data_IF_406251868077
#
_entry.id   IF_406251868077
#
_cell.length_a   1.000
_cell.length_b   1.000
_cell.length_c   1.000
_cell.angle_alpha   90.00
_cell.angle_beta   90.00
_cell.angle_gamma   90.00
#
_symmetry.space_group_name_H-M   'P 1'
#
loop_
_entity.id
_entity.type
_entity.pdbx_description
1 polymer ?
#
# COMPACT_ATOMS: atom_id res chain seq x y z
N UNK A 1 -5.22 -46.83 38.37
CA UNK A 1 -5.09 -46.50 37.14
C UNK A 1 -5.56 -44.68 36.89
N UNK A 2 -4.24 -44.42 37.47
CA UNK A 2 -4.07 -42.64 37.93
C UNK A 2 -4.71 -42.75 36.00
N UNK A 3 -5.27 -41.06 36.28
CA UNK A 3 -5.50 -40.34 35.32
C UNK A 3 -4.10 -39.42 34.61
N UNK A 4 -3.52 -39.37 33.90
CA UNK A 4 -2.10 -38.87 33.29
C UNK A 4 -2.85 -37.21 33.62
N UNK A 5 -2.44 -36.81 34.36
CA UNK A 5 -2.14 -35.09 34.30
C UNK A 5 -2.03 -34.77 32.90
N UNK A 6 -2.30 -34.27 31.59
CA UNK A 6 -1.89 -33.52 30.37
C UNK A 6 -1.59 -32.56 30.71
N UNK A 7 0.22 -32.46 30.76
CA UNK A 7 0.64 -31.50 30.73
C UNK A 7 0.48 -30.26 30.23
N UNK A 8 0.27 -29.24 31.58
CA UNK A 8 -0.21 -27.84 30.51
C UNK A 8 0.61 -27.27 30.03
N UNK A 9 0.64 -26.95 28.64
CA UNK A 9 2.07 -26.06 27.86
C UNK A 9 2.66 -24.72 28.79
N UNK A 10 3.60 -24.68 29.49
CA UNK A 10 4.11 -23.16 29.92
C UNK A 10 3.50 -22.02 29.44
N UNK A 11 2.44 -21.94 29.96
CA UNK A 11 1.89 -20.15 29.37
C UNK A 11 3.11 -19.13 29.52
N UNK A 12 3.15 -18.68 28.23
CA UNK A 12 4.03 -17.87 28.08
C UNK A 12 3.27 -16.30 28.33
N UNK A 13 3.99 -15.82 28.97
CA UNK A 13 3.66 -14.81 29.80
C UNK A 13 3.05 -13.40 28.75
N UNK A 14 2.37 -13.16 28.64
CA UNK A 14 1.73 -11.96 27.92
C UNK A 14 3.03 -10.82 27.43
N UNK A 15 3.51 -10.61 26.59
CA UNK A 15 3.60 -9.06 26.91
C UNK A 15 2.99 -7.86 26.89
N UNK A 16 3.40 -7.01 27.58
CA UNK A 16 2.91 -6.02 27.65
C UNK A 16 3.16 -4.54 26.32
N UNK A 17 2.07 -4.51 25.83
CA UNK A 17 2.39 -3.75 24.14
C UNK A 17 2.90 -2.45 24.32
N UNK A 18 2.68 -1.31 25.04
CA UNK A 18 4.13 -0.54 25.46
C UNK A 18 5.23 -0.88 25.91
N UNK A 19 6.03 -1.89 26.59
CA UNK A 19 7.03 -2.60 26.61
C UNK A 19 7.89 -3.14 25.55
N UNK A 20 7.01 -3.74 24.46
CA UNK A 20 6.84 -4.91 23.75
C UNK A 20 7.40 -3.66 22.46
N UNK A 21 6.28 -2.34 22.05
CA UNK A 21 6.61 -1.56 21.17
C UNK A 21 8.01 -0.76 21.27
N UNK A 22 8.45 -0.33 22.75
CA UNK A 22 9.56 0.45 23.04
C UNK A 22 10.88 -0.53 22.45
N UNK A 23 10.74 -1.56 23.08
CA UNK A 23 12.20 -2.53 23.63
C UNK A 23 11.80 -3.37 22.00
N UNK A 24 11.22 -3.97 21.40
CA UNK A 24 11.34 -4.90 20.19
C UNK A 24 11.09 -4.35 19.01
N UNK A 25 10.29 -2.86 18.66
CA UNK A 25 9.87 -2.56 17.38
C UNK A 25 10.84 -1.20 17.38
N UNK A 26 10.57 -0.47 18.38
CA UNK A 26 11.15 0.97 18.13
C UNK A 26 12.82 0.80 18.10
N UNK A 27 13.16 0.23 18.92
CA UNK A 27 15.34 0.31 18.92
C UNK A 27 15.11 -0.39 17.85
N UNK A 28 14.25 -1.32 17.47
CA UNK A 28 14.83 -1.97 15.26
C UNK A 28 14.45 -0.62 14.46
N UNK A 29 14.39 0.37 14.52
CA UNK A 29 14.42 1.23 13.87
C UNK A 29 12.71 1.19 12.85
N UNK A 30 11.76 0.40 13.07
CA UNK A 30 10.56 0.52 12.75
C UNK A 30 9.97 2.02 13.40
N UNK A 31 9.72 2.50 11.96
CA UNK A 31 9.09 3.96 12.06
C UNK A 31 7.54 3.93 11.92
N UNK A 32 7.53 3.26 10.72
CA UNK A 32 6.02 2.91 10.37
C UNK A 32 5.49 1.84 9.84
N UNK A 33 4.21 1.82 10.08
CA UNK A 33 3.26 0.64 10.56
C UNK A 33 2.04 0.33 9.80
N UNK A 34 2.25 -0.69 9.08
CA UNK A 34 0.59 -0.55 8.22
C UNK A 34 -0.44 -1.85 8.46
N UNK A 35 -0.86 -2.12 8.47
CA UNK A 35 -2.30 -3.42 8.24
C UNK A 35 -3.33 -3.81 8.62
N UNK A 36 -4.06 -5.05 8.61
CA UNK A 36 -5.11 -4.94 8.56
C UNK A 36 -5.44 -5.65 10.63
N UNK A 37 -6.66 -5.20 11.17
CA UNK A 37 -6.44 -5.75 12.74
C UNK A 37 -6.99 -7.35 12.33
N UNK A 38 -5.75 -7.74 13.60
CA UNK A 38 -6.05 -9.04 14.52
C UNK A 38 -6.06 -9.19 15.67
N UNK A 39 -7.21 -10.15 15.62
CA UNK A 39 -7.55 -10.28 16.83
C UNK A 39 -6.08 -11.03 18.34
N UNK A 40 -4.93 -11.71 17.32
CA UNK A 40 -3.97 -11.99 17.86
C UNK A 40 -3.17 -11.57 18.46
N UNK A 41 -3.21 -10.10 17.75
CA UNK A 41 -2.36 -8.61 17.87
C UNK A 41 -2.89 -7.34 18.79
N UNK A 42 -4.38 -8.27 19.30
CA UNK A 42 -5.46 -6.97 19.24
C UNK A 42 -4.94 -5.96 20.45
N UNK A 43 -4.01 -6.75 21.87
CA UNK A 43 -3.87 -5.72 22.97
C UNK A 43 -2.51 -4.48 21.84
N UNK A 44 -1.39 -4.80 20.80
CA UNK A 44 -0.23 -4.21 20.15
C UNK A 44 -1.17 -3.51 19.55
N UNK A 45 -2.55 -3.57 18.30
CA UNK A 45 -2.75 -3.07 17.54
C UNK A 45 -3.82 -1.74 18.15
N UNK A 46 -4.48 -2.06 19.99
CA UNK A 46 -4.78 -1.49 20.70
C UNK A 46 -4.13 0.04 20.95
N UNK A 47 -2.51 -0.76 21.18
CA UNK A 47 -1.80 0.18 22.06
C UNK A 47 -1.05 0.91 20.83
N UNK A 48 -1.06 0.48 19.35
CA UNK A 48 -0.66 1.43 17.98
C UNK A 48 -2.02 2.25 17.68
N UNK A 49 -2.89 2.59 17.50
CA UNK A 49 -4.19 3.35 17.53
C UNK A 49 -4.60 4.27 18.19
N UNK A 50 -3.74 3.74 19.62
CA UNK A 50 -3.79 4.82 20.30
C UNK A 50 -3.00 5.73 21.17
N UNK A 51 -1.60 5.60 20.45
CA UNK A 51 -0.44 6.23 20.55
C UNK A 51 0.42 6.69 19.34
N UNK A 52 -0.08 6.21 18.00
CA UNK A 52 0.15 6.68 16.94
C UNK A 52 -0.72 7.41 16.06
N UNK A 53 -0.32 8.57 15.43
CA UNK A 53 -0.81 9.11 14.58
C UNK A 53 -1.03 8.30 12.91
N UNK A 54 -1.45 8.88 12.46
CA UNK A 54 -1.65 9.46 10.87
C UNK A 54 0.03 10.13 10.57
N UNK A 55 0.36 9.91 9.31
CA UNK A 55 1.17 8.57 8.57
C UNK A 55 1.73 7.33 9.31
N UNK A 56 2.31 7.87 10.30
CA UNK A 56 3.21 6.37 11.06
C UNK A 56 2.61 5.33 11.31
N UNK A 57 1.13 5.28 11.54
CA UNK A 57 0.63 3.73 11.88
C UNK A 57 -1.18 4.04 10.70
N UNK A 58 -0.96 3.42 9.98
CA UNK A 58 -2.01 3.17 9.13
C UNK A 58 -2.71 2.07 9.13
N UNK A 59 -4.21 1.56 9.33
CA UNK A 59 -5.48 0.56 9.23
C UNK A 59 -5.63 0.48 7.49
N UNK A 60 -5.39 -0.58 7.09
CA UNK A 60 -5.60 -0.37 5.25
C UNK A 60 -6.88 -1.02 5.44
N UNK A 61 -7.64 -1.10 4.33
CA UNK A 61 -8.77 -1.64 4.19
C UNK A 61 -8.59 -3.41 4.05
N UNK A 62 -7.73 -3.59 3.24
CA UNK A 62 -7.31 -5.09 2.60
C UNK A 62 -5.81 -5.17 3.28
N UNK A 63 -4.81 -6.49 3.24
CA UNK A 63 -3.73 -6.38 3.46
C UNK A 63 -2.72 -6.42 2.55
N UNK A 64 -2.93 -6.13 0.49
CA UNK A 64 -2.45 -6.26 -0.01
C UNK A 64 -2.31 -4.46 -0.21
N UNK A 65 -2.70 -4.04 0.10
CA UNK A 65 -2.72 -2.27 0.57
C UNK A 65 -1.24 -1.96 1.48
N UNK A 66 -1.27 -2.44 2.77
CA UNK A 66 -0.17 -2.34 3.81
C UNK A 66 1.30 -2.72 2.94
N UNK A 67 1.19 -3.91 1.82
CA UNK A 67 2.49 -4.24 1.38
C UNK A 67 2.97 -3.57 0.71
N UNK A 68 1.74 -3.06 -0.13
CA UNK A 68 2.34 -1.66 -0.92
C UNK A 68 2.46 -0.45 -0.76
N UNK A 69 1.90 0.13 0.37
CA UNK A 69 2.28 1.28 1.47
C UNK A 69 4.19 0.63 1.70
N UNK A 70 4.06 -0.07 2.31
CA UNK A 70 5.52 -0.10 3.28
C UNK A 70 6.11 -0.20 1.75
N UNK A 71 6.05 -1.25 0.38
CA UNK A 71 7.14 -0.93 -0.60
C UNK A 71 7.31 0.13 -1.33
N UNK A 72 6.18 1.21 -1.19
CA UNK A 72 6.63 2.75 -1.41
C UNK A 72 7.52 3.51 -0.36
N UNK A 73 7.27 3.07 1.01
CA UNK A 73 8.09 3.40 1.96
C UNK A 73 9.74 3.30 1.59
N UNK A 74 9.74 1.75 1.27
CA UNK A 74 11.72 1.16 1.35
C UNK A 74 11.66 2.01 0.00
N UNK A 75 10.72 2.01 -1.31
CA UNK A 75 11.59 2.90 -2.56
C UNK A 75 12.00 4.08 -2.29
N UNK A 76 11.31 4.95 -0.88
CA UNK A 76 11.52 6.07 -1.28
C UNK A 76 12.72 6.52 -0.41
N UNK A 77 12.52 5.39 0.80
CA UNK A 77 13.95 5.96 2.07
C UNK A 77 14.63 4.99 2.46
N UNK A 78 14.82 3.64 1.57
CA UNK A 78 16.10 2.76 1.82
C UNK A 78 14.96 1.71 3.37
N UNK A 79 14.33 2.52 4.31
CA UNK A 79 14.16 2.25 5.68
C UNK A 79 13.13 0.41 5.42
N UNK A 80 13.05 -0.19 6.59
CA UNK A 80 11.84 -1.22 6.68
C UNK A 80 10.97 -0.69 7.80
N UNK A 81 9.42 -0.86 6.80
CA UNK A 81 8.32 -1.00 7.75
C UNK A 81 8.14 -2.31 7.91
N UNK A 82 6.90 -1.94 8.63
CA UNK A 82 6.06 -3.58 9.53
C UNK A 82 4.72 -3.33 8.54
N UNK A 83 4.52 -4.67 8.34
CA UNK A 83 3.22 -4.94 8.02
C UNK A 83 2.31 -5.74 9.04
N UNK A 84 1.37 -5.25 9.34
CA UNK A 84 1.04 -6.48 10.70
C UNK A 84 -0.53 -7.19 9.54
N UNK A 85 -0.49 -8.12 10.08
CA UNK A 85 -1.67 -9.40 9.15
C UNK A 85 -2.13 -10.46 10.09
N UNK A 86 -3.60 -11.40 10.39
CA UNK A 86 -3.40 -12.11 10.46
C UNK A 86 -3.01 -13.16 9.60
N UNK A 87 -2.91 -14.76 9.63
CA UNK A 87 -2.71 -15.39 8.98
C UNK A 87 -3.35 -15.81 8.00
N UNK A 88 -4.68 -15.46 7.47
CA UNK A 88 -5.76 -15.59 6.33
C UNK A 88 -5.48 -14.26 5.35
N UNK A 89 -5.38 -13.50 6.04
CA UNK A 89 -5.09 -11.93 5.45
C UNK A 89 -3.25 -12.44 4.69
N UNK A 90 -2.71 -13.52 4.89
CA UNK A 90 -1.54 -13.64 4.22
C UNK A 90 -2.12 -13.70 2.70
N UNK A 91 -3.00 -14.67 2.36
CA UNK A 91 -3.80 -15.12 1.08
C UNK A 91 -4.15 -13.66 0.31
N UNK A 92 -4.64 -12.70 0.85
CA UNK A 92 -4.72 -11.20 -0.26
C UNK A 92 -3.61 -10.78 -0.07
N UNK A 93 -2.59 -10.57 0.77
CA UNK A 93 -1.08 -10.25 0.76
C UNK A 93 -0.34 -10.71 -0.43
N UNK A 94 -0.41 -11.85 -0.66
CA UNK A 94 0.56 -13.05 -1.74
C UNK A 94 0.52 -11.92 -3.08
N UNK A 95 -0.52 -11.01 -3.43
CA UNK A 95 -0.55 -10.61 -5.09
C UNK A 95 0.96 -9.63 -4.67
N UNK A 96 0.58 -8.41 -3.96
CA UNK A 96 1.61 -7.43 -4.21
C UNK A 96 2.83 -7.99 -3.21
N UNK A 97 3.08 -9.35 -1.91
CA UNK A 97 4.21 -10.27 -1.84
C UNK A 97 5.01 -10.32 -2.85
N UNK A 98 4.25 -11.30 -4.26
CA UNK A 98 4.95 -12.18 -5.16
C UNK A 98 4.89 -10.90 -6.23
N UNK A 99 4.37 -10.01 -6.91
CA UNK A 99 4.57 -9.24 -7.78
C UNK A 99 5.11 -7.70 -7.60
N UNK A 100 5.27 -7.57 -6.40
CA UNK A 100 6.09 -6.53 -5.75
C UNK A 100 7.23 -6.54 -5.16
N UNK A 101 6.97 -7.23 -3.92
CA UNK A 101 7.84 -7.12 -3.06
C UNK A 101 9.21 -8.36 -3.04
N UNK A 102 8.65 -9.50 -3.96
CA UNK A 102 9.92 -11.15 -3.84
C UNK A 102 10.64 -10.27 -4.62
N UNK A 103 11.97 -10.67 -4.38
CA UNK A 103 13.54 -10.80 -4.87
C UNK A 103 13.29 -11.06 -6.11
N UNK A 104 12.67 -12.13 -7.00
CA UNK A 104 12.77 -11.96 -8.46
C UNK A 104 12.20 -10.95 -9.46
N UNK A 105 11.72 -9.73 -8.76
CA UNK A 105 10.62 -9.00 -8.82
C UNK A 105 11.46 -7.57 -8.95
N UNK A 106 10.90 -6.95 -8.14
CA UNK A 106 11.57 -5.84 -7.22
C UNK A 106 12.73 -5.93 -5.97
N UNK A 107 12.45 -6.90 -5.30
CA UNK A 107 13.19 -7.53 -4.24
C UNK A 107 13.19 -6.09 -3.09
N UNK A 108 12.06 -6.11 -2.29
CA UNK A 108 11.59 -4.68 -1.49
C UNK A 108 11.59 -5.99 -0.25
N UNK A 109 12.31 -5.24 0.63
CA UNK A 109 12.59 -5.54 2.66
C UNK A 109 11.29 -4.85 2.98
N UNK A 110 10.94 -5.71 3.85
CA UNK A 110 9.60 -5.79 4.62
C UNK A 110 9.88 -6.62 6.49
N UNK A 111 9.10 -6.23 6.95
CA UNK A 111 8.56 -7.28 8.25
C UNK A 111 7.44 -7.54 7.98
N UNK A 112 7.14 -8.35 7.89
CA UNK A 112 5.75 -9.32 8.00
C UNK A 112 5.07 -9.58 9.54
N UNK A 113 4.36 -9.07 10.37
CA UNK A 113 3.96 -9.41 11.66
C UNK A 113 2.56 -10.12 11.37
N UNK A 114 2.42 -11.70 11.44
CA UNK A 114 1.36 -12.24 11.18
C UNK A 114 1.15 -12.88 12.61
N UNK A 115 -0.22 -12.79 13.00
CA UNK A 115 -0.80 -13.33 13.95
C UNK A 115 -1.45 -14.85 13.64
N UNK A 116 -1.47 -16.15 14.36
CA UNK A 116 -1.04 -17.25 14.46
C UNK A 116 -2.51 -18.07 14.74
N UNK A 117 -3.83 -17.34 14.02
CA UNK A 117 -5.17 -17.87 14.13
C UNK A 117 -5.00 -19.41 13.27
N UNK A 118 -5.60 -20.49 14.24
CA UNK A 118 -5.77 -21.80 14.04
C UNK A 118 -4.27 -22.61 14.30
N UNK A 119 -3.50 -22.06 15.22
CA UNK A 119 -1.88 -22.66 15.61
C UNK A 119 -2.68 -24.02 15.93
N UNK A 120 -1.56 -25.07 15.57
CA UNK A 120 -1.90 -26.80 15.87
C UNK A 120 -2.03 -26.75 17.36
N UNK A 121 -2.55 -27.47 17.93
CA UNK A 121 -2.75 -28.00 19.71
C UNK A 121 -3.22 -27.14 19.77
N UNK A 122 -4.23 -25.57 19.64
CA UNK A 122 -5.17 -24.64 19.82
C UNK A 122 -5.83 -24.89 19.66
N UNK A 123 -6.98 -24.93 20.36
CA UNK A 123 -8.68 -24.70 20.17
C UNK A 123 -8.69 -23.06 19.65
N UNK A 124 -9.58 -22.74 17.81
CA UNK A 124 -9.72 -21.91 18.20
C UNK A 124 -11.05 -21.78 17.01
N UNK A 125 -10.83 -21.22 16.42
CA UNK A 125 -12.70 -20.46 15.57
C UNK A 125 -12.72 -21.94 14.29
N UNK A 126 -13.62 -22.33 14.19
CA UNK A 126 -13.69 -23.32 13.16
C UNK A 126 -13.67 -22.63 11.75
N UNK A 127 -13.28 -21.71 11.34
CA UNK A 127 -12.62 -21.07 9.93
C UNK A 127 -11.01 -20.98 9.82
N UNK A 128 -10.28 -21.28 11.13
CA UNK A 128 -9.21 -21.17 11.66
C UNK A 128 -8.31 -22.66 11.12
N UNK A 129 -9.13 -23.50 11.21
CA UNK A 129 -8.78 -24.71 11.02
C UNK A 129 -7.78 -25.30 9.99
N UNK A 130 -8.21 -24.81 9.02
CA UNK A 130 -7.76 -25.22 7.23
C UNK A 130 -6.54 -24.63 7.07
N UNK A 131 -6.51 -22.82 7.30
CA UNK A 131 -5.30 -22.08 7.16
C UNK A 131 -3.90 -21.82 8.84
N UNK A 132 -4.77 -21.97 9.54
CA UNK A 132 -3.54 -22.30 10.56
C UNK A 132 -2.22 -23.26 10.79
N UNK A 133 -3.13 -24.39 10.33
CA UNK A 133 -1.61 -25.66 10.49
C UNK A 133 -0.58 -25.17 9.08
N UNK A 134 -1.12 -24.67 8.08
CA UNK A 134 -0.69 -24.80 7.06
C UNK A 134 0.36 -23.38 6.79
N UNK A 135 -0.17 -21.87 7.67
CA UNK A 135 0.66 -20.75 7.52
C UNK A 135 2.59 -21.15 6.79
N UNK A 136 3.12 -21.77 8.00
CA UNK A 136 4.69 -21.90 7.98
C UNK A 136 4.48 -22.72 6.68
N UNK A 137 3.95 -23.93 5.91
CA UNK A 137 4.42 -24.23 4.80
C UNK A 137 3.90 -23.31 3.52
N UNK A 138 2.67 -22.23 3.90
CA UNK A 138 2.69 -20.93 2.90
C UNK A 138 3.58 -20.19 2.99
N UNK A 139 4.56 -19.87 3.65
CA UNK A 139 5.31 -19.23 3.79
C UNK A 139 6.56 -19.20 3.20
N UNK A 140 7.07 -20.83 3.40
CA UNK A 140 7.89 -21.96 2.62
C UNK A 140 7.33 -21.92 0.97
N UNK A 141 6.73 -21.73 1.14
CA UNK A 141 5.85 -21.82 -0.29
C UNK A 141 5.91 -20.78 -1.36
N UNK A 142 6.26 -19.61 -0.43
CA UNK A 142 6.34 -18.27 -1.65
C UNK A 142 8.25 -17.47 -1.35
N UNK A 143 9.03 -18.36 -0.59
CA UNK A 143 9.92 -18.33 -0.34
C UNK A 143 10.45 -16.96 0.92
N UNK A 144 9.03 -16.66 1.79
CA UNK A 144 9.52 -15.74 2.98
C UNK A 144 9.90 -16.66 4.27
N UNK A 145 11.45 -15.77 4.08
CA UNK A 145 11.66 -16.30 5.49
C UNK A 145 11.00 -15.83 7.06
N UNK A 146 11.10 -16.72 8.12
CA UNK A 146 10.21 -16.48 9.04
C UNK A 146 10.87 -17.11 10.42
N UNK A 147 10.40 -16.61 11.30
CA UNK A 147 11.02 -17.09 12.67
C UNK A 147 9.37 -17.01 13.62
N UNK A 148 8.92 -17.98 14.57
CA UNK A 148 8.15 -17.56 15.83
C UNK A 148 8.62 -16.93 17.00
N UNK A 149 7.44 -15.45 17.22
CA UNK A 149 8.09 -14.73 18.12
C UNK A 149 8.47 -15.44 19.89
N UNK A 150 9.45 -15.38 20.38
CA UNK A 150 9.99 -15.98 21.06
C UNK A 150 8.91 -15.15 22.77
N UNK A 151 9.37 -15.98 23.84
CA UNK A 151 8.69 -15.76 25.28
C UNK A 151 9.30 -14.61 25.58
N UNK A 152 10.24 -14.03 25.67
CA UNK A 152 11.23 -12.79 26.47
C UNK A 152 11.32 -12.08 25.24
N UNK A 153 11.14 -10.51 25.60
CA UNK A 153 11.21 -9.61 25.04
C UNK A 153 12.83 -9.28 24.46
N UNK A 154 13.70 -10.11 25.51
CA UNK A 154 15.27 -9.75 24.86
C UNK A 154 15.21 -10.59 23.48
N UNK A 155 14.42 -12.29 23.50
CA UNK A 155 14.67 -13.12 22.66
C UNK A 155 13.87 -12.02 21.36
N UNK A 156 12.68 -11.66 21.62
CA UNK A 156 11.54 -10.83 20.30
C UNK A 156 12.57 -9.92 19.66
N UNK A 157 13.44 -8.80 20.66
CA UNK A 157 13.89 -8.07 20.05
C UNK A 157 15.22 -8.60 18.78
N UNK A 158 15.68 -9.54 19.61
CA UNK A 158 16.90 -9.98 18.45
C UNK A 158 16.50 -10.85 17.28
N UNK A 159 15.40 -11.40 17.15
CA UNK A 159 14.70 -11.98 16.34
C UNK A 159 14.21 -11.11 15.46
N UNK A 160 13.29 -10.18 15.64
CA UNK A 160 12.70 -8.80 14.76
C UNK A 160 13.96 -8.23 13.66
N UNK A 161 15.68 -7.80 15.05
CA UNK A 161 16.29 -7.05 14.37
C UNK A 161 17.11 -8.50 13.21
N UNK A 162 17.36 -9.51 13.25
CA UNK A 162 17.75 -10.44 12.98
C UNK A 162 17.21 -10.93 11.66
N UNK A 163 15.74 -10.64 11.63
CA UNK A 163 14.71 -10.94 10.38
C UNK A 163 14.79 -9.78 9.16
N UNK A 164 15.14 -8.39 10.33
CA UNK A 164 15.19 -7.25 9.31
C UNK A 164 16.58 -7.05 9.11
N UNK A 165 18.03 -7.81 9.15
CA UNK A 165 19.26 -7.89 9.14
C UNK A 165 18.80 -8.27 7.70
N UNK A 166 18.49 -9.70 7.62
CA UNK A 166 18.22 -10.87 6.52
C UNK A 166 17.60 -10.21 5.31
N UNK A 167 16.16 -9.48 5.38
CA UNK A 167 15.12 -9.24 4.51
C UNK A 167 16.01 -7.90 3.77
N UNK A 168 17.06 -7.08 4.52
CA UNK A 168 17.60 -6.19 3.57
C UNK A 168 18.93 -6.77 2.92
N UNK A 169 19.73 -7.78 3.51
CA UNK A 169 20.74 -8.88 2.62
C UNK A 169 19.78 -9.20 1.31
N UNK A 170 19.30 -10.07 2.07
CA UNK A 170 18.38 -10.81 0.81
C UNK A 170 17.12 -10.18 -0.23
N UNK A 171 17.16 -9.20 0.03
CA UNK A 171 16.21 -8.22 -0.68
C UNK A 171 14.49 -8.55 -0.68
N UNK A 172 14.25 -9.41 0.12
CA UNK A 172 12.92 -10.16 0.43
C UNK A 172 12.45 -9.85 1.58
N UNK A 173 10.66 -9.83 1.81
CA UNK A 173 9.77 -9.83 2.69
C UNK A 173 10.32 -11.06 3.86
N UNK A 174 9.99 -10.47 5.12
CA UNK A 174 10.05 -11.82 6.49
C UNK A 174 9.82 -11.44 6.95
N UNK A 175 9.42 -12.48 7.83
CA UNK A 175 7.62 -12.69 8.91
C UNK A 175 8.74 -12.88 10.51
N UNK A 176 7.96 -12.21 11.41
CA UNK A 176 7.65 -12.94 12.65
C UNK A 176 6.11 -13.34 12.82
N UNK A 177 5.95 -14.33 13.62
CA UNK A 177 4.80 -15.22 13.56
C UNK A 177 4.74 -15.25 15.14
N UNK A 178 3.09 -14.52 15.12
CA UNK A 178 2.70 -14.50 16.59
C UNK A 178 1.81 -15.25 17.25
N UNK A 179 2.18 -16.12 18.10
CA UNK A 179 0.98 -17.25 18.81
C UNK A 179 -0.22 -16.30 19.51
N UNK A 180 -1.21 -17.14 19.09
CA UNK A 180 -2.08 -16.20 20.43
C UNK A 180 -2.06 -15.97 21.56
N UNK A 181 -2.54 -15.28 22.34
CA UNK A 181 -2.37 -14.64 23.33
C UNK A 181 -0.63 -13.99 23.83
N UNK A 182 0.31 -13.84 22.72
CA UNK A 182 1.20 -12.92 22.87
C UNK A 182 1.22 -11.70 23.34
N UNK A 183 -0.14 -11.27 23.80
CA UNK A 183 0.12 -9.77 24.07
C UNK A 183 -1.30 -9.50 25.27
N UNK A 184 -0.77 -8.74 26.62
CA UNK A 184 -1.54 -8.64 27.28
C UNK A 184 -2.80 -7.19 26.48
N UNK A 185 -3.83 -6.96 26.91
CA UNK A 185 -5.02 -6.21 26.58
C UNK A 185 -4.96 -4.58 26.75
N UNK A 186 -4.56 -3.78 25.83
CA UNK A 186 -4.42 -2.40 26.32
C UNK A 186 -5.54 -1.54 26.49
N UNK A 187 -5.39 -0.59 27.27
CA UNK A 187 -6.62 0.15 27.45
C UNK A 187 -5.61 1.34 27.60
N UNK A 188 -5.80 2.46 26.88
CA UNK A 188 -5.46 3.78 27.89
C UNK A 188 -6.10 4.44 28.81
N UNK A 189 -5.54 5.19 29.90
CA UNK A 189 -6.41 4.98 30.55
C UNK A 189 -6.96 6.71 30.42
N UNK A 190 -7.03 7.10 29.40
CA UNK A 190 -7.67 8.47 28.65
C UNK A 190 -8.56 8.46 27.80
N UNK A 191 -9.43 8.39 26.93
CA UNK A 191 -10.35 8.32 26.08
C UNK A 191 -11.84 7.10 26.15
N UNK A 192 -12.24 7.17 26.89
CA UNK A 192 -13.54 7.19 27.25
C UNK A 192 -14.99 7.66 26.56
N UNK A 193 -14.04 8.88 26.50
CA UNK A 193 -14.74 10.22 25.81
C UNK A 193 -14.80 10.73 24.25
N UNK A 194 -13.43 9.78 23.69
CA UNK A 194 -13.45 9.92 21.89
C UNK A 194 -13.45 8.56 21.33
N UNK A 195 -13.77 7.53 22.26
CA UNK A 195 -14.63 6.52 21.34
C UNK A 195 -15.71 6.45 20.60
N UNK A 196 -15.02 6.57 19.44
CA UNK A 196 -15.41 6.93 17.99
C UNK A 196 -16.40 8.56 18.30
N UNK A 197 -15.65 9.41 17.48
CA UNK A 197 -16.55 10.29 16.50
C UNK A 197 -17.35 9.81 15.16
N UNK A 198 -18.30 9.25 15.81
CA UNK A 198 -19.19 8.82 14.39
C UNK A 198 -19.80 10.12 14.25
N UNK A 199 -19.01 10.51 12.84
CA UNK A 199 -19.22 12.21 12.72
C UNK A 199 -17.95 12.44 12.62
N UNK A 200 -16.48 12.19 11.96
CA UNK A 200 -15.97 13.22 10.97
C UNK A 200 -17.21 13.30 10.02
N UNK A 201 -18.10 14.11 10.24
CA UNK A 201 -18.76 15.24 8.95
C UNK A 201 -17.01 16.21 8.96
N UNK A 202 -16.52 15.68 8.33
CA UNK A 202 -15.40 16.62 7.68
C UNK A 202 -16.23 17.19 6.57
N UNK A 203 -17.22 18.08 6.63
CA UNK A 203 -17.33 19.40 5.85
C UNK A 203 -16.45 20.02 5.65
N UNK A 204 -14.76 19.67 5.23
CA UNK A 204 -13.65 20.66 4.85
C UNK A 204 -14.58 21.39 3.33
N UNK A 205 -13.57 22.46 2.72
CA UNK A 205 -13.46 23.03 1.69
C UNK A 205 -13.20 22.18 0.74
N UNK A 206 -13.89 21.13 -0.10
CA UNK A 206 -13.63 20.12 -1.23
C UNK A 206 -13.82 20.97 -2.22
N UNK A 207 -12.34 21.83 -2.95
CA UNK A 207 -13.08 22.08 -4.39
C UNK A 207 -12.75 21.27 -5.44
N UNK A 208 -14.14 21.28 -5.91
CA UNK A 208 -14.74 20.10 -6.71
C UNK A 208 -14.76 21.08 -7.96
N UNK A 209 -14.34 20.24 -9.75
CA UNK A 209 -13.92 21.47 -10.30
C UNK A 209 -14.71 20.11 -11.48
N UNK A 210 -15.59 20.86 -12.43
CA UNK A 210 -15.93 19.96 -14.00
C UNK A 210 -15.42 20.96 -14.88
N UNK A 211 -14.04 20.71 -15.67
CA UNK A 211 -13.77 21.36 -16.78
C UNK A 211 -14.43 20.54 -18.01
N UNK A 212 -15.15 21.25 -19.22
CA UNK A 212 -15.80 21.02 -19.39
C UNK A 212 -15.89 19.61 -20.77
N UNK A 213 -16.66 19.03 -21.15
CA UNK A 213 -17.43 18.13 -21.94
C UNK A 213 -18.07 18.77 -23.12
N UNK A 214 -17.80 19.20 -24.06
CA UNK A 214 -18.07 19.14 -25.56
C UNK A 214 -17.47 20.08 -26.42
N UNK A 215 -17.18 19.37 -27.66
CA UNK A 215 -16.57 19.42 -29.23
C UNK A 215 -14.90 19.82 -29.28
N UNK A 216 -13.85 18.96 -30.13
CA UNK A 216 -12.76 18.59 -30.82
C UNK A 216 -11.82 18.85 -30.16
N UNK A 217 -11.23 18.32 -29.30
CA UNK A 217 -10.26 17.87 -28.71
C UNK A 217 -10.12 16.71 -27.56
N UNK A 218 -10.41 15.41 -28.24
CA UNK A 218 -10.57 14.19 -27.25
C UNK A 218 -9.44 14.17 -26.24
N UNK A 219 -9.70 13.99 -25.01
CA UNK A 219 -8.54 13.29 -23.99
C UNK A 219 -7.99 11.68 -24.33
N UNK A 220 -7.04 11.67 -24.64
CA UNK A 220 -6.45 9.80 -24.84
C UNK A 220 -5.86 9.65 -23.35
N UNK A 221 -5.32 8.97 -23.17
CA UNK A 221 -4.36 7.98 -21.91
C UNK A 221 -2.71 8.70 -22.41
N UNK A 222 -2.62 9.07 -23.80
CA UNK A 222 -1.12 9.27 -24.12
C UNK A 222 -1.28 10.84 -23.61
N UNK A 223 -2.32 11.51 -24.29
CA UNK A 223 -2.26 12.92 -23.86
C UNK A 223 -2.09 13.00 -22.19
N UNK A 224 -2.92 12.56 -21.79
CA UNK A 224 -2.92 12.60 -20.04
C UNK A 224 -1.32 12.28 -19.43
N UNK A 225 -0.76 11.34 -20.01
CA UNK A 225 0.51 11.26 -19.74
C UNK A 225 1.09 12.00 -19.90
N UNK A 226 1.47 12.53 -21.49
CA UNK A 226 2.08 13.61 -21.34
C UNK A 226 1.76 14.55 -20.77
N UNK A 227 0.70 15.59 -20.23
CA UNK A 227 0.00 16.29 -19.93
C UNK A 227 1.06 16.59 -18.43
N UNK A 228 0.91 15.53 -17.86
CA UNK A 228 1.39 14.99 -16.25
C UNK A 228 2.99 15.52 -16.28
N UNK A 229 3.59 14.86 -17.21
CA UNK A 229 4.92 14.73 -17.95
C UNK A 229 5.41 16.32 -17.78
N UNK A 230 4.68 17.06 -18.51
CA UNK A 230 5.05 18.20 -19.00
C UNK A 230 5.19 19.47 -17.57
N UNK A 231 4.13 19.05 -16.76
CA UNK A 231 3.93 19.78 -15.54
C UNK A 231 4.61 19.02 -13.92
N UNK A 232 5.11 17.85 -14.06
CA UNK A 232 6.42 17.79 -13.80
C UNK A 232 7.34 18.72 -13.33
N UNK A 233 7.70 19.02 -11.70
CA UNK A 233 9.06 19.63 -11.54
C UNK A 233 10.10 18.99 -11.15
N UNK A 234 11.40 18.70 -11.41
CA UNK A 234 12.61 18.03 -11.18
C UNK A 234 12.29 17.54 -9.99
N UNK A 235 12.03 17.79 -9.13
CA UNK A 235 11.73 17.21 -7.57
C UNK A 235 10.82 16.45 -7.43
N UNK A 236 10.06 15.89 -8.18
CA UNK A 236 8.52 15.43 -8.74
C UNK A 236 8.92 13.71 -9.17
N UNK A 237 8.41 12.90 -8.68
CA UNK A 237 8.13 11.33 -8.79
C UNK A 237 6.96 11.00 -9.70
N UNK A 238 7.27 10.19 -9.99
CA UNK A 238 4.99 9.05 -11.03
C UNK A 238 5.60 7.69 -10.58
N UNK A 239 4.44 7.17 -9.77
CA UNK A 239 3.82 6.04 -9.98
C UNK A 239 3.01 5.44 -10.60
N UNK A 240 3.33 4.71 -11.48
CA UNK A 240 2.18 4.08 -12.69
C UNK A 240 1.87 2.51 -12.72
N UNK A 241 0.99 2.36 -12.37
CA UNK A 241 -0.16 0.79 -12.58
C UNK A 241 0.10 0.22 -13.85
N UNK A 242 0.06 -0.89 -13.81
CA UNK A 242 0.42 -1.99 -14.45
C UNK A 242 -0.26 -2.05 -15.67
N UNK A 243 0.54 -2.48 -17.28
CA UNK A 243 -0.50 -2.26 -18.34
C UNK A 243 -0.02 -0.86 -18.79
N UNK A 244 -1.14 -0.62 -20.02
CA UNK A 244 -1.38 0.80 -20.88
C UNK A 244 -0.72 1.64 -19.99
N UNK A 245 -1.00 2.07 -19.09
CA UNK A 245 -0.36 3.23 -17.96
C UNK A 245 1.12 3.29 -18.14
N UNK A 246 1.52 1.93 -17.37
CA UNK A 246 2.80 2.33 -16.83
C UNK A 246 3.72 1.63 -18.52
N UNK A 247 3.16 1.63 -19.71
CA UNK A 247 3.46 1.43 -21.30
C UNK A 247 3.94 2.57 -21.77
N UNK A 248 2.73 3.28 -21.88
CA UNK A 248 2.79 4.82 -22.42
C UNK A 248 3.61 5.53 -21.30
N UNK A 249 3.38 5.90 -20.35
CA UNK A 249 4.78 6.44 -19.67
C UNK A 249 6.24 6.17 -20.12
N UNK A 250 6.93 4.75 -20.20
CA UNK A 250 7.59 4.25 -20.82
C UNK A 250 7.88 4.91 -22.05
N UNK A 251 7.33 4.71 -22.86
CA UNK A 251 6.67 5.01 -24.15
C UNK A 251 7.42 6.41 -24.65
N UNK A 252 6.54 7.74 -24.34
CA UNK A 252 6.29 8.79 -23.79
C UNK A 252 7.98 9.36 -23.26
N UNK A 253 8.47 8.59 -22.14
CA UNK A 253 9.98 8.92 -21.78
C UNK A 253 10.82 8.77 -22.55
N UNK A 254 11.01 7.18 -23.26
CA UNK A 254 11.85 7.16 -23.94
C UNK A 254 11.84 7.92 -25.43
N UNK A 255 10.73 8.56 -26.40
CA UNK A 255 10.82 9.01 -26.82
C UNK A 255 11.70 10.39 -27.05
N UNK A 256 11.11 11.19 -25.85
CA UNK A 256 11.81 12.74 -25.48
C UNK A 256 13.44 12.28 -24.99
N UNK A 257 13.80 11.12 -24.78
CA UNK A 257 14.63 10.94 -24.41
C UNK A 257 15.51 11.59 -23.50
N UNK A 258 14.15 11.65 -21.95
CA UNK A 258 14.47 11.69 -20.87
C UNK A 258 14.70 10.52 -19.68
N UNK A 259 15.49 10.87 -18.73
CA UNK A 259 15.62 9.63 -17.64
C UNK A 259 14.23 9.04 -16.97
N UNK A 260 14.13 8.07 -17.05
CA UNK A 260 12.91 7.28 -16.10
C UNK A 260 13.17 6.94 -15.00
N UNK A 261 14.30 7.09 -14.81
CA UNK A 261 14.42 7.03 -12.66
C UNK A 261 13.64 7.48 -11.95
N UNK A 262 13.27 8.84 -12.31
CA UNK A 262 11.95 9.56 -11.36
C UNK A 262 10.46 8.66 -12.03
N UNK A 263 10.35 7.63 -12.34
CA UNK A 263 9.54 6.66 -12.79
C UNK A 263 9.38 5.66 -12.28
N UNK A 264 8.50 5.20 -11.14
CA UNK A 264 8.23 4.28 -10.52
C UNK A 264 7.28 3.19 -11.64
N UNK A 265 7.44 1.77 -12.55
CA UNK A 265 6.60 1.25 -12.96
C UNK A 265 5.94 0.24 -11.98
N UNK A 266 4.87 0.27 -11.57
CA UNK A 266 3.82 -1.29 -11.14
C UNK A 266 3.78 -2.14 -11.83
N UNK A 267 5.00 -2.99 -12.27
CA UNK A 267 4.69 -4.48 -13.34
C UNK A 267 3.48 -5.47 -12.92
N UNK A 268 3.48 -5.53 -12.00
CA UNK A 268 2.33 -6.62 -11.51
C UNK A 268 1.46 -6.70 -10.12
N UNK A 269 1.58 -5.71 -9.26
CA UNK A 269 0.93 -5.71 -7.90
C UNK A 269 -0.31 -4.90 -8.72
N UNK A 270 -1.85 -5.27 -9.02
CA UNK A 270 -2.55 -4.95 -9.80
C UNK A 270 -3.78 -4.43 -8.49
N UNK A 271 -3.39 -2.63 -8.85
CA UNK A 271 -4.39 -1.63 -7.78
C UNK A 271 -3.65 -1.14 -6.94
N UNK A 272 -2.75 -1.60 -6.82
CA UNK A 272 -1.59 -1.11 -5.59
C UNK A 272 -0.85 -0.17 -5.79
N UNK A 273 -1.01 1.00 -6.91
CA UNK A 273 -0.09 1.84 -7.43
C UNK A 273 -0.44 3.02 -6.36
N UNK A 274 -1.68 3.63 -6.01
CA UNK A 274 -2.03 4.31 -4.91
C UNK A 274 -1.49 4.54 -3.63
N UNK A 275 -1.46 3.19 -3.29
CA UNK A 275 -0.74 2.93 -1.57
C UNK A 275 0.69 2.58 -2.38
N UNK A 276 1.37 2.21 -2.97
CA UNK A 276 2.50 2.70 -3.14
C UNK A 276 3.25 3.60 -3.14
N UNK A 277 2.31 5.00 -3.96
CA UNK A 277 2.68 6.40 -3.92
C UNK A 277 2.30 6.66 -3.14
N UNK A 278 1.32 6.43 -1.68
CA UNK A 278 1.60 6.84 -0.75
C UNK A 278 2.79 6.46 0.49
N UNK A 279 2.74 5.35 0.05
CA UNK A 279 4.08 4.80 0.67
C UNK A 279 5.47 5.95 0.50
N UNK A 280 5.73 6.09 -1.01
CA UNK A 280 6.93 7.40 -1.64
C UNK A 280 6.53 8.44 -1.04
N UNK A 281 5.40 9.26 -0.67
CA UNK A 281 5.17 10.47 -0.14
C UNK A 281 5.66 10.50 1.25
N UNK A 282 5.81 9.39 1.87
CA UNK A 282 6.69 9.62 3.37
C UNK A 282 7.73 10.01 3.33
N UNK A 283 8.75 9.87 2.09
CA UNK A 283 9.86 10.70 2.64
C UNK A 283 9.46 12.29 2.61
N UNK A 284 10.71 13.02 3.73
CA UNK A 284 10.75 14.12 3.64
C UNK A 284 11.00 14.90 2.67
N UNK A 285 10.17 14.91 1.61
CA UNK A 285 10.44 16.25 0.37
C UNK A 285 9.31 17.03 0.07
N UNK A 286 9.57 18.41 -0.11
CA UNK A 286 8.85 19.10 -1.09
C UNK A 286 8.30 18.88 -2.85
N UNK A 287 8.93 18.05 -3.14
CA UNK A 287 8.40 17.07 -4.62
C UNK A 287 7.16 16.68 -4.34
N UNK A 288 6.20 16.65 -5.30
CA UNK A 288 5.12 15.77 -5.58
C UNK A 288 5.11 14.62 -5.96
N UNK A 289 4.35 13.43 -5.76
CA UNK A 289 4.11 12.29 -6.05
C UNK A 289 2.78 12.37 -7.23
N UNK A 290 2.63 11.97 -8.15
CA UNK A 290 2.02 11.78 -9.19
C UNK A 290 1.83 9.84 -9.93
N UNK A 291 1.00 9.85 -8.95
CA UNK A 291 0.27 8.56 -9.52
C UNK A 291 -0.70 8.45 -10.40
N UNK A 292 -0.07 7.71 -11.44
CA UNK A 292 -0.84 7.99 -12.40
C UNK A 292 -1.56 6.26 -12.74
N UNK A 293 -2.81 6.26 -13.06
CA UNK A 293 -3.42 5.22 -12.53
C UNK A 293 -4.53 4.37 -13.36
N UNK A 294 -5.26 3.54 -13.79
CA UNK A 294 -6.71 3.02 -14.66
C UNK A 294 -7.40 3.17 -13.92
N UNK A 295 -8.82 3.38 -14.15
CA UNK A 295 -9.86 2.87 -13.38
C UNK A 295 -10.20 1.56 -13.19
N UNK A 296 -9.84 0.21 -13.85
CA UNK A 296 -9.95 -0.45 -13.35
C UNK A 296 -9.06 -0.62 -12.05
N UNK A 297 -7.54 -0.15 -12.05
CA UNK A 297 -6.87 -0.44 -11.08
C UNK A 297 -7.19 0.09 -9.74
N UNK A 298 -7.92 1.74 -9.94
CA UNK A 298 -8.75 2.01 -9.11
C UNK A 298 -9.61 1.55 -8.28
N UNK A 299 -10.41 0.88 -9.04
CA UNK A 299 -11.57 -0.33 -8.45
C UNK A 299 -11.12 -1.36 -7.65
N UNK A 300 -10.09 -2.24 -8.20
CA UNK A 300 -9.77 -3.36 -7.78
C UNK A 300 -9.15 -3.07 -6.34
N UNK A 301 -8.67 -1.71 -5.63
CA UNK A 301 -8.39 -1.49 -4.37
C UNK A 301 -9.38 -0.35 -4.14
N UNK A 302 -10.69 -0.18 -4.23
CA UNK A 302 -11.13 1.11 -3.97
C UNK A 302 -11.79 1.30 -2.45
N UNK A 303 -11.59 0.16 -1.88
CA UNK A 303 -11.48 0.66 -0.07
C UNK A 303 -10.12 1.14 0.29
N UNK A 304 -8.91 0.53 -0.02
CA UNK A 304 -8.14 1.14 0.24
C UNK A 304 -7.60 2.25 -0.49
N UNK A 305 -8.26 2.77 -1.28
CA UNK A 305 -8.00 4.40 -2.12
C UNK A 305 -9.11 5.07 -1.02
N UNK A 306 -9.84 4.54 -0.50
CA UNK A 306 -10.86 5.74 0.35
C UNK A 306 -10.19 5.91 1.88
N UNK A 307 -9.44 4.50 2.22
CA UNK A 307 -8.10 5.05 3.82
C UNK A 307 -7.57 6.01 3.01
N UNK A 308 -6.62 5.95 2.00
CA UNK A 308 -5.76 6.78 1.78
C UNK A 308 -5.83 7.86 1.29
N UNK A 309 -7.13 8.26 0.67
CA UNK A 309 -7.59 9.62 0.38
C UNK A 309 -8.01 10.44 1.89
N UNK A 310 -8.37 9.51 2.99
CA UNK A 310 -8.65 10.17 3.88
C UNK A 310 -7.14 10.61 4.97
N UNK A 311 -5.95 10.48 4.40
CA UNK A 311 -4.45 10.37 4.82
C UNK A 311 -4.41 12.16 4.09
N UNK A 312 -4.91 12.30 3.70
CA UNK A 312 -5.02 13.90 3.05
C UNK A 312 -3.24 14.15 2.56
N UNK A 313 -2.51 13.42 2.67
CA UNK A 313 -1.31 13.49 2.06
C UNK A 313 -0.54 14.42 0.97
N UNK A 314 -0.22 15.54 2.11
CA UNK A 314 0.25 16.85 0.99
C UNK A 314 0.98 16.35 -0.32
N UNK A 315 1.16 17.36 -1.26
CA UNK A 315 1.73 17.14 -2.38
C UNK A 315 1.64 15.24 -3.55
N UNK A 316 0.45 14.53 -3.18
CA UNK A 316 0.18 13.67 -3.59
C UNK A 316 -1.01 14.21 -4.53
N UNK A 317 -0.70 13.71 -6.13
CA UNK A 317 -1.45 13.73 -7.18
C UNK A 317 -2.09 12.35 -7.55
N UNK A 318 -3.59 12.02 -7.31
CA UNK A 318 -3.74 10.95 -8.18
C UNK A 318 -4.31 11.06 -9.58
N UNK A 319 -3.80 10.65 -10.28
CA UNK A 319 -4.62 10.80 -11.62
C UNK A 319 -4.81 9.47 -12.24
N UNK A 320 -6.21 9.54 -12.47
CA UNK A 320 -7.16 8.33 -12.67
C UNK A 320 -7.76 8.29 -14.17
N UNK A 321 -6.98 8.10 -15.19
CA UNK A 321 -7.48 7.55 -16.85
C UNK A 321 -8.46 6.72 -16.57
N UNK A 322 -9.76 7.06 -16.51
CA UNK A 322 -10.96 6.18 -16.89
C UNK A 322 -11.72 6.49 -18.48
N UNK A 323 -11.69 4.99 -18.86
CA UNK A 323 -12.29 4.68 -20.34
C UNK A 323 -12.93 3.81 -20.01
N UNK A 324 -13.63 2.99 -18.89
CA UNK A 324 -14.61 2.20 -18.83
C UNK A 324 -14.48 0.85 -19.20
N UNK A 325 -12.97 0.62 -19.38
CA UNK A 325 -12.59 -1.06 -19.96
C UNK A 325 -11.29 -1.85 -18.95
N UNK A 326 -10.66 -2.60 -18.88
CA UNK A 326 -10.14 -3.32 -18.71
C UNK A 326 -8.77 -3.59 -20.27
N UNK A 327 -8.08 -2.59 -20.19
CA UNK A 327 -7.57 -2.79 -21.64
C UNK A 327 -6.25 -3.26 -21.79
N UNK A 328 -5.42 -4.11 -20.62
CA UNK A 328 -5.35 -4.46 -20.69
C UNK A 328 -4.98 -6.11 -20.96
N UNK A 329 -6.32 -6.49 -20.54
CA UNK A 329 -7.06 -7.94 -21.03
C UNK A 329 -7.82 -8.34 -22.12
N UNK A 330 -7.82 -7.54 -23.36
CA UNK A 330 -8.49 -6.99 -24.24
C UNK A 330 -9.85 -6.23 -24.35
N UNK A 331 -9.91 -5.65 -23.18
CA UNK A 331 -11.06 -4.26 -23.41
C UNK A 331 -12.20 -4.53 -22.70
N UNK A 332 -12.24 -5.62 -22.01
CA UNK A 332 -13.09 -5.41 -20.92
C UNK A 332 -14.14 -4.81 -20.13
N UNK A 333 -15.03 -4.46 -20.67
CA UNK A 333 -15.90 -3.75 -19.67
C UNK A 333 -15.87 -3.44 -18.65
N UNK A 334 -15.85 -2.36 -17.60
CA UNK A 334 -16.22 -2.64 -16.12
C UNK A 334 -17.63 -2.24 -16.17
N UNK A 335 -17.83 -2.95 -15.06
CA UNK A 335 -19.55 -3.80 -14.54
C UNK A 335 -19.71 -2.20 -14.36
N UNK A 336 -19.21 -1.24 -13.40
CA UNK A 336 -19.79 -0.30 -12.75
C UNK A 336 -20.03 0.77 -13.68
N UNK A 337 -20.88 1.74 -13.89
CA UNK A 337 -21.18 2.60 -14.95
C UNK A 337 -20.33 4.06 -14.72
N UNK A 338 -20.20 4.74 -15.53
CA UNK A 338 -19.45 5.86 -15.11
C UNK A 338 -19.51 7.01 -14.01
N UNK A 339 -21.16 6.98 -14.46
CA UNK A 339 -21.86 7.42 -13.47
C UNK A 339 -21.50 7.59 -12.25
N UNK A 340 -21.46 5.80 -11.73
CA UNK A 340 -21.74 5.63 -10.57
C UNK A 340 -19.81 6.11 -10.25
N UNK A 341 -19.40 5.46 -10.97
CA UNK A 341 -17.55 5.52 -10.78
C UNK A 341 -17.20 7.08 -10.23
N UNK A 342 -18.03 7.79 -11.14
CA UNK A 342 -17.83 8.96 -10.86
C UNK A 342 -18.18 9.88 -9.51
N UNK A 343 -19.26 9.37 -9.25
CA UNK A 343 -19.67 9.28 -7.82
C UNK A 343 -19.32 8.80 -6.69
N UNK A 344 -18.51 7.40 -7.05
CA UNK A 344 -17.73 6.75 -5.82
C UNK A 344 -16.19 7.76 -5.71
N UNK A 345 -15.53 8.15 -6.85
CA UNK A 345 -14.35 8.68 -6.62
C UNK A 345 -14.79 9.76 -5.98
N UNK A 346 -15.88 11.01 -6.60
CA UNK A 346 -16.14 12.19 -5.68
C UNK A 346 -16.14 11.86 -4.02
N UNK A 347 -17.69 10.77 -4.14
CA UNK A 347 -17.25 10.20 -2.33
C UNK A 347 -15.98 10.15 -1.76
N UNK A 348 -14.79 10.18 -2.11
CA UNK A 348 -13.81 9.97 -1.83
C UNK A 348 -13.05 11.28 -1.29
N UNK A 349 -12.21 11.56 0.01
CA UNK A 349 -11.61 12.65 0.92
C UNK A 349 -10.59 13.52 0.63
N UNK A 350 -10.32 13.15 -0.80
CA UNK A 350 -9.23 13.84 -1.24
C UNK A 350 -9.57 15.58 -1.13
N UNK A 351 -8.72 16.33 -0.85
CA UNK A 351 -8.95 18.02 -0.56
C UNK A 351 -8.97 18.53 -1.79
N UNK A 352 -8.50 18.46 -3.20
CA UNK A 352 -9.21 18.49 -4.30
C UNK A 352 -9.50 17.39 -5.24
N UNK A 353 -10.66 17.70 -5.89
CA UNK A 353 -10.68 17.00 -6.78
C UNK A 353 -11.66 17.40 -8.23
N UNK A 354 -10.65 16.89 -9.36
CA UNK A 354 -11.33 17.36 -10.50
C UNK A 354 -11.27 16.50 -11.43
N UNK A 355 -12.43 16.47 -12.21
CA UNK A 355 -13.08 15.82 -13.07
C UNK A 355 -12.38 16.51 -14.66
N UNK A 356 -11.62 15.72 -15.20
CA UNK A 356 -11.77 16.71 -16.48
C UNK A 356 -11.76 15.59 -18.04
N UNK A 357 -11.94 15.90 -18.79
CA UNK A 357 -12.14 14.94 -20.45
C UNK A 357 -11.71 15.86 -21.67
N UNK A 358 -11.25 17.09 -21.17
CA UNK A 358 -10.19 17.89 -22.67
C UNK A 358 -8.75 18.21 -22.38
N UNK A 359 -7.81 18.15 -23.26
CA UNK A 359 -6.68 18.66 -23.08
C UNK A 359 -6.42 19.80 -22.10
N UNK A 360 -7.19 20.93 -22.73
CA UNK A 360 -6.99 21.87 -22.24
C UNK A 360 -7.77 21.77 -20.86
N UNK A 361 -8.20 21.25 -20.26
CA UNK A 361 -9.11 20.90 -18.80
C UNK A 361 -7.95 20.43 -18.40
N UNK A 362 -7.73 19.48 -18.83
CA UNK A 362 -6.26 18.42 -17.86
C UNK A 362 -4.90 19.41 -17.69
N UNK A 363 -4.76 20.68 -18.93
CA UNK A 363 -3.25 20.98 -18.39
C UNK A 363 -4.02 22.36 -17.69
N UNK A 364 -5.23 22.84 -16.96
CA UNK A 364 -6.03 23.92 -16.41
C UNK A 364 -5.79 23.17 -14.69
N UNK A 365 -6.08 22.05 -15.19
CA UNK A 365 -6.42 20.99 -13.76
C UNK A 365 -4.59 21.01 -12.67
N UNK A 366 -3.47 20.68 -13.74
CA UNK A 366 -2.92 20.32 -13.74
C UNK A 366 -1.60 21.69 -13.22
N UNK A 367 -2.00 23.00 -13.90
CA UNK A 367 -1.59 24.45 -13.27
C UNK A 367 -1.94 24.52 -12.28
N UNK A 368 -3.41 24.02 -11.72
CA UNK A 368 -3.54 24.64 -10.47
C UNK A 368 -3.51 23.99 -9.02
N UNK A 369 -2.67 22.42 -9.13
CA UNK A 369 -1.95 22.22 -8.25
C UNK A 369 -1.27 22.80 -7.43
N UNK A 370 -1.73 22.45 -5.97
CA UNK A 370 -0.86 22.91 -5.02
C UNK A 370 -0.83 21.68 -4.14
N UNK A 371 -0.29 22.18 -2.74
CA UNK A 371 0.35 21.42 -1.95
C UNK A 371 -0.59 20.62 -1.41
N UNK A 372 -1.91 20.37 -1.72
CA UNK A 372 -3.19 19.75 -1.16
C UNK A 372 -3.11 18.58 -1.96
N UNK A 373 -3.49 17.20 -1.41
CA UNK A 373 -4.19 15.87 -1.59
C UNK A 373 -5.12 16.13 -3.05
N UNK A 374 -4.48 15.64 -4.29
CA UNK A 374 -5.66 15.83 -4.98
C UNK A 374 -5.95 14.81 -5.91
N UNK A 375 -7.48 14.48 -6.41
CA UNK A 375 -7.78 13.33 -7.15
C UNK A 375 -7.99 14.44 -8.69
N UNK A 376 -7.15 14.01 -9.87
CA UNK A 376 -7.59 14.11 -11.24
C UNK A 376 -8.27 12.84 -12.01
N UNK A 377 -9.23 12.89 -12.32
CA UNK A 377 -10.12 12.01 -13.51
C UNK A 377 -10.48 12.29 -14.49
N UNK A 378 -9.19 11.56 -15.62
CA UNK A 378 -8.93 12.01 -16.47
C UNK A 378 -10.02 10.91 -17.35
N UNK A 379 -11.02 11.32 -18.06
CA UNK A 379 -12.29 10.89 -19.11
C UNK A 379 -11.35 10.73 -20.17
N UNK A 380 -11.23 9.77 -20.84
CA UNK A 380 -10.37 9.55 -22.00
C UNK A 380 -11.55 8.50 -22.84
N UNK A 381 -11.74 8.62 -24.42
CA UNK A 381 -12.72 7.70 -25.27
C UNK A 381 -11.52 6.82 -26.38
N UNK A 382 -10.21 6.41 -25.83
CA UNK A 382 -9.38 5.68 -25.85
C UNK A 382 -8.92 4.20 -25.36
N UNK A 383 -9.17 3.57 -26.04
CA UNK A 383 -8.17 2.25 -25.63
C UNK A 383 -6.83 1.96 -26.12
N UNK A 384 -6.17 0.93 -25.03
CA UNK A 384 -5.13 1.22 -25.28
C UNK A 384 -4.11 0.73 -25.95
N UNK A 385 -3.38 1.11 -27.17
CA UNK A 385 -2.50 0.81 -27.97
C UNK A 385 -2.16 -0.26 -27.66
N UNK A 386 -2.08 -1.63 -29.18
CA UNK A 386 -1.89 -2.81 -28.97
C UNK A 386 -0.84 -2.93 -29.07
N UNK A 387 0.20 -1.84 -29.25
CA UNK A 387 1.88 -2.09 -29.68
C UNK A 387 2.49 -1.02 -28.56
N UNK A 388 2.32 -0.64 -27.25
CA UNK A 388 2.73 0.37 -26.69
C UNK A 388 4.11 -1.00 -26.27
N UNK A 389 5.20 -0.47 -26.02
CA UNK A 389 6.04 -1.45 -25.74
C UNK A 389 6.50 -1.57 -23.93
N UNK A 390 7.32 -2.64 -23.46
CA UNK A 390 7.34 -2.89 -21.94
C UNK A 390 8.82 -2.34 -21.72
N UNK A 391 8.87 -2.05 -20.38
CA UNK A 391 10.19 -1.46 -20.27
C UNK A 391 11.07 -2.86 -20.60
N UNK A 392 12.53 -1.92 -21.36
CA UNK A 392 13.80 -2.84 -21.31
C UNK A 392 14.30 -3.72 -20.04
N UNK A 393 14.90 -2.58 -19.08
CA UNK A 393 15.09 -2.88 -18.21
C UNK A 393 14.21 -4.00 -17.46
N UNK A 394 15.11 -5.06 -16.21
CA UNK A 394 14.61 -5.68 -15.33
C UNK A 394 13.54 -5.07 -14.50
N UNK A 395 12.73 -5.70 -13.50
CA UNK A 395 11.82 -4.94 -12.49
C UNK A 395 13.10 -4.24 -11.46
N UNK A 396 14.34 -5.31 -10.79
CA UNK A 396 15.34 -4.69 -10.22
C UNK A 396 16.29 -3.30 -10.58
N UNK A 397 16.31 -3.46 -12.29
CA UNK A 397 17.26 -2.20 -12.36
C UNK A 397 15.80 -0.90 -12.22
N UNK A 398 14.92 -1.32 -12.73
CA UNK A 398 13.82 0.08 -12.60
C UNK A 398 13.98 0.34 -11.31
N UNK A 399 13.62 -0.44 -10.07
CA UNK A 399 13.91 -0.20 -9.04
C UNK A 399 15.21 0.86 -8.67
N UNK A 400 16.57 0.50 -8.95
CA UNK A 400 17.75 0.65 -8.10
C UNK A 400 17.85 1.85 -8.65
N UNK A 401 17.45 1.89 -9.95
CA UNK A 401 17.24 3.46 -10.83
C UNK A 401 16.77 4.41 -10.19
N UNK A 402 15.25 4.05 -9.51
CA UNK A 402 14.56 5.02 -8.77
C UNK A 402 14.54 5.12 -7.50
N UNK A 403 15.04 4.80 -6.47
CA UNK A 403 16.12 4.40 -5.50
C UNK A 403 16.92 5.50 -5.78
N UNK A 404 17.79 5.22 -6.67
CA UNK A 404 19.12 6.34 -7.09
C UNK A 404 18.75 7.62 -6.87
N UNK A 405 17.73 8.08 -6.90
CA UNK A 405 17.01 9.81 -7.28
C UNK A 405 16.44 10.33 -6.02
N UNK A 406 16.78 9.46 -5.17
CA UNK A 406 16.49 10.04 -3.40
C UNK A 406 17.47 9.52 -2.63
N UNK A 407 18.94 8.83 -3.39
CA UNK A 407 20.09 9.36 -2.82
C UNK A 407 21.36 10.50 -2.48
#
# INVERSE_FOLDING_TARGET
MEAAAADRPSAMMPFDPQHFHNEAIKLNNIEVIFGVPDSSLSGLLSYFAANKSEPQHVVMANEGGAVAMAAGYHLATGKVALCYLQNSGLSNALNPLQSLAAKEVFGIPMLLMIGWRGKPGIKDEPQHALIGPRLLDNLKANDIPFEELPETISQSKAVIKRLIARSLVEKTPVAVIVPPGAFTPYTKERDLETRVQYGRTNVHTVTERRLALEHNNLLSRELVVRGVLAHMAEADVSVSSLGGTSRELYMVRREKGEAISSNFFCLGAMGHSFAVANGIRLRPSSGRVFCIDGDGSFLMHLGNNAVLADLRQPNLVHVVVFNGVHSSTGNQPLTISRDAFLAAADGLNYEQKVFVDSVAGLHEALRSLDSRSTLIVAITNDVASAKLPRPSETARELKDMFMGDFR
#
